data_IF_483985136378
#
_entry.id   IF_483985136378
#
_cell.length_a   1.000
_cell.length_b   1.000
_cell.length_c   1.000
_cell.angle_alpha   90.00
_cell.angle_beta   90.00
_cell.angle_gamma   90.00
#
_symmetry.space_group_name_H-M   'P 1'
#
loop_
_entity.id
_entity.type
_entity.pdbx_description
1 polymer ?
#
# COMPACT_ATOMS: atom_id res chain seq x y z
N UNK A 1 25.74 35.53 25.37
CA UNK A 1 26.56 34.91 25.13
C UNK A 1 26.55 34.84 23.33
N UNK A 2 27.97 34.57 22.64
CA UNK A 2 28.04 34.96 21.69
C UNK A 2 27.84 34.20 20.18
N UNK A 3 26.66 34.32 19.33
CA UNK A 3 26.24 33.74 18.51
C UNK A 3 27.35 33.09 17.49
N UNK A 4 28.33 34.48 17.66
CA UNK A 4 29.74 33.25 16.74
C UNK A 4 30.39 32.06 16.89
N UNK A 5 30.17 32.10 18.17
CA UNK A 5 30.64 30.63 18.98
C UNK A 5 29.81 29.44 18.53
N UNK A 6 28.53 30.04 18.49
CA UNK A 6 26.78 28.69 18.20
C UNK A 6 27.34 28.78 16.29
N UNK A 7 27.19 29.13 15.96
CA UNK A 7 27.34 29.19 14.11
C UNK A 7 28.47 27.90 13.69
N UNK A 8 29.30 27.51 14.11
CA UNK A 8 30.22 26.29 13.57
C UNK A 8 29.43 25.04 14.05
N UNK A 9 29.06 25.10 15.27
CA UNK A 9 28.27 24.31 16.10
C UNK A 9 26.72 23.84 14.94
N UNK A 10 26.15 24.76 14.54
CA UNK A 10 25.20 24.43 13.72
C UNK A 10 25.29 23.91 12.40
N UNK A 11 26.11 24.53 11.97
CA UNK A 11 26.62 24.19 10.38
C UNK A 11 26.84 22.75 10.52
N UNK A 12 27.96 22.40 11.64
CA UNK A 12 28.47 20.93 11.80
C UNK A 12 26.95 20.03 11.84
N UNK A 13 26.25 20.49 12.98
CA UNK A 13 24.93 19.37 12.83
C UNK A 13 24.10 19.37 11.41
N UNK A 14 23.66 20.26 10.64
CA UNK A 14 23.66 20.43 9.64
C UNK A 14 24.21 19.76 8.07
N UNK A 15 25.37 19.81 8.37
CA UNK A 15 26.23 18.82 7.44
C UNK A 15 25.94 17.44 7.86
N UNK A 16 25.79 16.96 9.28
CA UNK A 16 25.76 15.68 9.97
C UNK A 16 24.94 14.96 9.31
N UNK A 17 23.89 15.96 9.25
CA UNK A 17 22.18 15.48 8.87
C UNK A 17 21.81 15.27 7.39
N UNK A 18 22.53 16.39 6.67
CA UNK A 18 22.74 16.37 5.31
C UNK A 18 23.10 14.53 4.77
N UNK A 19 24.47 14.84 5.64
CA UNK A 19 24.90 13.40 5.05
C UNK A 19 24.27 12.21 5.40
N UNK A 20 23.71 12.07 6.33
CA UNK A 20 22.86 11.22 6.55
C UNK A 20 21.59 11.00 5.95
N UNK A 21 20.71 11.50 5.78
CA UNK A 21 19.52 12.00 4.71
C UNK A 21 20.40 11.65 2.99
N UNK A 22 21.69 12.06 2.72
CA UNK A 22 22.08 11.39 1.53
C UNK A 22 21.89 10.27 1.63
N UNK A 23 22.81 9.56 2.62
CA UNK A 23 22.99 8.10 2.57
C UNK A 23 21.74 7.27 2.48
N UNK A 24 20.94 7.95 3.31
CA UNK A 24 19.32 7.03 3.40
C UNK A 24 19.01 6.96 1.69
N UNK A 25 19.07 7.82 1.43
CA UNK A 25 18.16 8.41 0.07
C UNK A 25 19.23 7.52 -0.94
N UNK A 26 20.56 7.61 -1.13
CA UNK A 26 21.51 6.81 -2.11
C UNK A 26 21.13 5.73 -1.68
N UNK A 27 21.09 4.83 -0.56
CA UNK A 27 20.86 3.42 -0.17
C UNK A 27 19.07 3.16 -0.65
N UNK A 28 18.80 4.10 -0.50
CA UNK A 28 17.01 3.69 -1.22
C UNK A 28 17.53 4.03 -2.67
N UNK A 29 17.33 4.72 -3.61
CA UNK A 29 18.14 4.73 -4.75
C UNK A 29 18.85 3.66 -4.84
N UNK A 30 19.80 3.27 -4.62
CA UNK A 30 20.77 1.59 -5.24
C UNK A 30 20.22 0.41 -4.88
N UNK A 31 18.90 0.47 -3.74
CA UNK A 31 18.12 -0.67 -3.92
C UNK A 31 17.37 -1.08 -5.20
N UNK A 32 16.66 -0.06 -6.26
CA UNK A 32 16.05 -0.46 -7.34
C UNK A 32 17.32 -0.34 -8.32
N UNK A 33 18.06 -1.93 -8.08
CA UNK A 33 18.69 -2.57 -8.87
C UNK A 33 18.22 -3.16 -9.75
N UNK A 34 17.96 -2.70 -11.09
CA UNK A 34 18.08 -3.16 -12.20
C UNK A 34 16.68 -2.99 -13.23
N UNK A 35 16.50 -1.93 -13.84
CA UNK A 35 15.51 -1.67 -14.65
C UNK A 35 15.69 -1.08 -15.96
N UNK A 36 17.60 -0.62 -16.29
CA UNK A 36 17.53 0.04 -17.47
C UNK A 36 17.78 -1.37 -18.39
N UNK A 37 16.58 -1.41 -18.97
CA UNK A 37 16.61 -1.68 -20.33
C UNK A 37 14.83 -1.80 -20.53
N UNK A 38 13.98 -0.69 -20.59
CA UNK A 38 12.53 -0.76 -20.98
C UNK A 38 12.40 -0.18 -22.03
N UNK A 39 12.33 -1.13 -23.32
CA UNK A 39 12.40 -0.76 -24.54
C UNK A 39 10.92 -0.14 -24.62
N UNK A 40 11.06 0.92 -25.21
CA UNK A 40 9.57 1.88 -25.97
C UNK A 40 8.43 0.57 -26.15
N UNK A 41 7.43 0.14 -25.40
CA UNK A 41 6.15 0.03 -25.62
C UNK A 41 5.09 1.13 -25.73
N UNK A 42 4.36 1.54 -26.99
CA UNK A 42 3.23 2.00 -26.46
C UNK A 42 1.81 1.34 -25.91
N UNK A 43 1.77 1.06 -24.50
CA UNK A 43 0.54 0.17 -24.68
C UNK A 43 -0.57 1.56 -23.75
N UNK A 44 -1.40 1.48 -25.32
CA UNK A 44 -2.76 1.84 -24.98
C UNK A 44 -3.38 0.85 -24.27
N UNK A 45 -3.83 1.78 -23.29
CA UNK A 45 -5.14 0.91 -22.49
C UNK A 45 -6.25 1.54 -22.99
N UNK A 46 -6.75 0.49 -23.39
CA UNK A 46 -8.26 0.47 -24.31
C UNK A 46 -9.03 -0.16 -22.91
N UNK A 47 -9.54 0.64 -22.10
CA UNK A 47 -10.66 -0.32 -21.17
C UNK A 47 -11.89 -1.55 -22.12
N UNK A 48 -11.21 -2.44 -22.05
CA UNK A 48 -12.32 -3.53 -22.56
C UNK A 48 -13.11 -3.68 -21.48
N UNK A 49 -14.42 -3.22 -21.06
CA UNK A 49 -15.68 -3.58 -20.13
C UNK A 49 -15.72 -5.20 -20.92
N UNK A 50 -15.55 -6.46 -19.92
CA UNK A 50 -15.89 -7.55 -20.14
C UNK A 50 -17.17 -7.31 -19.80
N UNK A 51 -18.71 -7.56 -21.14
CA UNK A 51 -19.85 -8.07 -20.47
C UNK A 51 -19.85 -9.31 -20.05
N UNK A 52 -20.12 -9.38 -18.48
CA UNK A 52 -19.95 -11.08 -17.64
C UNK A 52 -21.41 -11.15 -18.11
N UNK A 53 -21.76 -11.90 -18.71
CA UNK A 53 -23.19 -12.38 -18.86
C UNK A 53 -23.45 -13.61 -17.81
N UNK A 54 -23.70 -13.35 -16.89
CA UNK A 54 -23.35 -14.28 -15.95
C UNK A 54 -25.41 -15.13 -16.27
N UNK A 55 -25.43 -16.79 -16.40
CA UNK A 55 -26.10 -17.29 -16.58
C UNK A 55 -26.91 -17.21 -15.27
N UNK A 56 -28.03 -17.56 -15.41
CA UNK A 56 -29.14 -17.72 -13.92
C UNK A 56 -28.88 -19.22 -13.32
N UNK A 57 -27.81 -19.06 -12.50
CA UNK A 57 -27.86 -20.54 -11.54
C UNK A 57 -28.87 -20.55 -10.88
N UNK A 58 -29.45 -21.64 -10.43
CA UNK A 58 -31.18 -21.46 -9.67
C UNK A 58 -30.83 -21.62 -8.11
N UNK A 59 -31.15 -21.10 -7.53
CA UNK A 59 -31.45 -20.72 -6.03
C UNK A 59 -31.23 -21.60 -5.70
N UNK A 60 -30.19 -22.45 -4.74
CA UNK A 60 -30.20 -23.58 -3.73
C UNK A 60 -30.04 -22.72 -2.31
N UNK A 61 -30.97 -22.55 -1.66
CA UNK A 61 -30.91 -21.65 -0.33
C UNK A 61 -30.07 -23.16 0.81
N UNK A 62 -28.94 -22.56 1.13
CA UNK A 62 -28.72 -23.46 2.05
C UNK A 62 -29.11 -22.55 3.41
N UNK A 63 -29.79 -23.71 4.05
CA UNK A 63 -30.08 -23.59 5.09
C UNK A 63 -29.21 -23.66 6.30
N UNK A 64 -28.41 -22.48 6.50
CA UNK A 64 -27.69 -22.26 7.79
C UNK A 64 -27.99 -22.45 9.15
N UNK A 65 -27.86 -23.86 9.40
CA UNK A 65 -27.26 -24.07 11.20
C UNK A 65 -26.18 -23.28 11.23
N UNK A 66 -25.91 -22.48 11.66
CA UNK A 66 -24.80 -21.63 11.90
C UNK A 66 -23.93 -23.03 13.21
N UNK A 67 -22.89 -23.58 12.35
CA UNK A 67 -21.82 -24.09 12.93
C UNK A 67 -20.74 -23.41 13.05
N UNK A 68 -20.23 -23.08 14.43
CA UNK A 68 -18.84 -21.86 14.79
C UNK A 68 -18.06 -23.05 13.59
N UNK A 69 -17.64 -21.83 12.77
CA UNK A 69 -16.47 -22.35 11.85
C UNK A 69 -15.27 -21.17 12.13
N UNK A 70 -14.25 -22.29 13.10
CA UNK A 70 -13.29 -22.08 13.60
C UNK A 70 -12.36 -21.78 12.17
N UNK A 71 -12.67 -21.35 11.25
CA UNK A 71 -11.74 -21.19 10.21
C UNK A 71 -11.35 -19.50 10.14
N UNK A 72 -10.27 -19.19 9.14
CA UNK A 72 -9.79 -18.00 8.99
C UNK A 72 -11.42 -17.27 8.62
N UNK A 73 -11.56 -15.73 9.54
CA UNK A 73 -12.23 -14.90 8.97
C UNK A 73 -11.87 -13.80 7.35
N UNK A 74 -12.85 -14.98 6.38
CA UNK A 74 -12.43 -14.41 5.00
C UNK A 74 -13.55 -13.28 5.21
N UNK A 75 -13.15 -11.68 4.48
CA UNK A 75 -14.28 -10.65 3.98
C UNK A 75 -13.79 -10.11 2.76
N UNK A 76 -14.55 -10.90 1.85
CA UNK A 76 -14.42 -10.15 0.43
C UNK A 76 -15.09 -8.37 0.29
N UNK A 77 -14.12 -7.35 -0.03
CA UNK A 77 -14.07 -6.09 -0.19
C UNK A 77 -14.67 -5.76 -1.07
N UNK A 78 -15.86 -4.56 -1.14
CA UNK A 78 -17.08 -4.37 -1.87
C UNK A 78 -16.83 -2.64 -2.10
N UNK A 79 -16.89 -2.20 -3.78
CA UNK A 79 -16.61 -0.79 -3.54
C UNK A 79 -17.32 0.02 -2.38
N UNK A 80 -16.48 0.71 -1.83
CA UNK A 80 -17.18 1.76 -0.86
C UNK A 80 -16.73 1.18 0.84
N UNK A 81 -16.39 0.48 0.86
CA UNK A 81 -15.76 -0.28 1.28
C UNK A 81 -14.77 0.52 2.52
N UNK A 82 -14.39 0.29 3.50
CA UNK A 82 -12.98 1.30 4.38
C UNK A 82 -12.51 0.27 5.35
N UNK A 83 -11.09 -0.07 5.90
CA UNK A 83 -10.88 -0.47 6.83
C UNK A 83 -11.26 -0.25 8.38
N UNK A 84 -11.64 0.77 8.54
CA UNK A 84 -12.10 1.27 9.86
C UNK A 84 -13.80 0.66 9.65
N UNK A 85 -14.36 0.80 8.54
CA UNK A 85 -15.48 0.22 9.15
C UNK A 85 -16.17 -1.33 9.01
N UNK A 86 -14.65 -1.83 8.10
CA UNK A 86 -14.83 -3.53 8.15
C UNK A 86 -14.18 -3.79 9.60
N UNK A 87 -13.35 -3.54 10.18
CA UNK A 87 -12.81 -3.41 11.69
C UNK A 87 -13.90 -3.14 12.28
N UNK A 88 -14.91 -2.14 12.76
CA UNK A 88 -15.97 -2.02 13.59
C UNK A 88 -17.29 -3.38 12.82
N UNK A 89 -17.10 -3.44 11.95
CA UNK A 89 -18.12 -4.51 11.61
C UNK A 89 -17.81 -6.10 12.07
N UNK A 90 -16.49 -6.25 12.68
CA UNK A 90 -15.56 -7.49 12.88
C UNK A 90 -15.00 -7.39 13.95
N UNK A 91 -15.99 -5.83 15.11
CA UNK A 91 -14.66 -5.78 16.44
C UNK A 91 -13.50 -5.90 16.55
N UNK A 92 -12.85 -5.59 15.14
CA UNK A 92 -11.20 -5.72 15.68
C UNK A 92 -10.55 -3.99 15.99
N UNK A 93 -9.51 -4.12 16.99
CA UNK A 93 -9.14 -2.72 17.24
C UNK A 93 -8.40 -1.67 15.92
#
# INVERSE_FOLDING_TARGET
>A
MSARKMIPFLLLNIVVSAVVVLAILYLWDNREGGSETAASIPTTITPAFLQNTAVPQLDIAPTNTPEPDDGPLIHTVQAGDTLGNISQLYDVP
#
